data_IF_864875842315
#
_entry.id   IF_864875842315
#
_cell.length_a   1.000
_cell.length_b   1.000
_cell.length_c   1.000
_cell.angle_alpha   90.00
_cell.angle_beta   90.00
_cell.angle_gamma   90.00
#
_symmetry.space_group_name_H-M   'P 1'
#
loop_
_entity.id
_entity.type
_entity.pdbx_description
1 polymer ?
#
# COMPACT_ATOMS: atom_id res chain seq x y z
N UNK A 1 -31.51 30.24 28.77
CA UNK A 1 -31.31 29.95 26.92
C UNK A 1 -31.59 28.13 26.19
N UNK A 2 -31.74 28.38 25.09
CA UNK A 2 -31.65 27.36 24.38
C UNK A 2 -30.91 27.25 23.19
N UNK A 3 -29.74 26.03 23.34
CA UNK A 3 -28.57 26.23 21.90
C UNK A 3 -28.25 25.28 21.67
N UNK A 4 -28.35 25.08 20.23
CA UNK A 4 -28.69 24.50 19.31
C UNK A 4 -26.87 24.00 18.82
N UNK A 5 -26.76 23.06 18.50
CA UNK A 5 -25.54 22.61 18.02
C UNK A 5 -25.54 22.18 16.43
N UNK A 6 -24.83 23.37 15.81
CA UNK A 6 -24.68 23.01 14.29
C UNK A 6 -23.85 21.61 13.54
N UNK A 7 -24.64 20.77 13.27
CA UNK A 7 -23.38 19.69 12.68
C UNK A 7 -22.35 20.31 11.70
N UNK A 8 -23.54 21.12 10.77
CA UNK A 8 -22.54 21.60 9.64
C UNK A 8 -20.85 22.59 10.40
N UNK A 9 -21.12 23.19 10.91
CA UNK A 9 -20.24 24.46 11.33
C UNK A 9 -19.84 24.30 12.63
N UNK A 10 -19.74 22.84 13.48
CA UNK A 10 -19.43 22.44 14.76
C UNK A 10 -19.21 23.17 15.67
N UNK A 11 -20.64 24.22 15.47
CA UNK A 11 -20.82 25.71 16.62
C UNK A 11 -21.72 25.37 17.41
N UNK A 12 -22.00 26.36 18.76
CA UNK A 12 -23.27 26.16 19.57
C UNK A 12 -23.77 27.53 19.02
N UNK A 13 -25.03 27.16 18.98
CA UNK A 13 -26.14 28.85 18.00
C UNK A 13 -26.88 29.27 19.16
N UNK A 14 -27.01 29.98 20.02
CA UNK A 14 -28.13 30.55 20.79
C UNK A 14 -29.17 30.68 19.48
N UNK A 15 -30.12 30.28 20.66
CA UNK A 15 -31.42 29.85 20.02
C UNK A 15 -32.60 30.56 20.45
N UNK A 16 -32.00 31.64 21.10
CA UNK A 16 -32.99 32.73 22.06
C UNK A 16 -33.68 33.65 20.97
N UNK A 17 -33.18 33.93 19.56
CA UNK A 17 -34.16 34.60 18.93
C UNK A 17 -34.26 33.57 17.44
N UNK A 18 -35.57 33.81 16.89
CA UNK A 18 -35.42 33.15 15.39
C UNK A 18 -34.48 34.05 14.39
N UNK A 19 -34.32 35.04 14.82
CA UNK A 19 -33.36 35.72 13.51
C UNK A 19 -31.89 35.11 13.80
N UNK A 20 -31.28 34.86 14.82
CA UNK A 20 -30.23 34.36 14.90
C UNK A 20 -29.91 33.08 14.54
N UNK A 21 -31.13 32.36 13.94
CA UNK A 21 -30.44 31.21 13.22
C UNK A 21 -30.98 30.85 12.09
N UNK A 22 -31.61 32.05 11.74
CA UNK A 22 -31.80 32.33 10.23
C UNK A 22 -30.49 32.76 9.74
N UNK A 23 -29.90 33.93 10.59
CA UNK A 23 -28.51 34.47 9.67
C UNK A 23 -27.47 33.22 9.90
N UNK A 24 -27.51 32.85 11.16
CA UNK A 24 -26.26 31.21 10.73
C UNK A 24 -26.84 30.54 9.55
N UNK A 25 -27.81 29.80 9.20
CA UNK A 25 -28.01 29.44 8.12
C UNK A 25 -28.19 30.05 6.78
N UNK A 26 -28.00 31.38 6.83
CA UNK A 26 -27.80 31.61 5.37
C UNK A 26 -26.34 32.66 5.59
N UNK A 27 -25.58 32.36 6.55
CA UNK A 27 -24.12 32.92 6.03
C UNK A 27 -23.07 31.72 5.12
N UNK A 28 -22.22 32.20 4.56
CA UNK A 28 -21.81 31.18 3.53
C UNK A 28 -20.80 29.77 4.03
N UNK A 29 -20.60 30.49 5.04
CA UNK A 29 -19.51 28.94 5.96
C UNK A 29 -21.08 27.85 5.97
N UNK A 30 -22.04 28.28 6.49
CA UNK A 30 -23.27 27.10 6.53
C UNK A 30 -23.97 26.66 5.46
N UNK A 31 -23.62 27.54 4.10
CA UNK A 31 -24.46 27.04 2.61
C UNK A 31 -23.16 26.45 1.90
N UNK A 32 -22.04 26.56 2.04
CA UNK A 32 -21.10 25.84 1.85
C UNK A 32 -20.81 24.48 2.34
N UNK A 33 -21.06 24.58 3.57
CA UNK A 33 -20.86 23.03 4.64
C UNK A 33 -21.91 22.30 3.98
N UNK A 34 -23.44 22.83 3.84
CA UNK A 34 -24.49 22.04 3.57
C UNK A 34 -23.84 21.42 1.92
N UNK A 35 -23.38 21.98 0.89
CA UNK A 35 -23.27 21.63 -0.19
C UNK A 35 -22.21 20.43 -0.50
N UNK A 36 -21.39 21.24 0.30
CA UNK A 36 -19.61 19.87 0.57
C UNK A 36 -20.88 18.46 1.23
N UNK A 37 -21.55 18.81 2.46
CA UNK A 37 -21.84 17.58 2.61
C UNK A 37 -22.74 16.88 1.51
N UNK A 38 -24.04 17.52 1.00
CA UNK A 38 -24.88 16.85 -0.05
C UNK A 38 -23.78 16.13 -1.36
N UNK A 39 -23.13 17.18 -1.62
CA UNK A 39 -21.45 16.58 -2.62
C UNK A 39 -21.18 15.35 -1.96
N UNK A 40 -20.77 15.14 -0.71
CA UNK A 40 -20.12 13.69 -0.23
C UNK A 40 -21.24 12.19 0.17
N UNK A 41 -22.11 13.10 0.57
CA UNK A 41 -23.59 11.95 -0.01
C UNK A 41 -23.90 11.20 -0.83
N UNK A 42 -23.90 12.31 -2.07
CA UNK A 42 -23.94 11.55 -3.40
C UNK A 42 -22.96 10.66 -3.40
N UNK A 43 -21.87 10.77 -2.74
CA UNK A 43 -20.32 9.49 -3.72
C UNK A 43 -20.50 8.56 -2.35
N UNK A 44 -21.31 8.59 -1.52
CA UNK A 44 -21.13 7.71 0.13
C UNK A 44 -22.70 6.73 0.35
N UNK A 45 -21.98 5.40 -0.41
CA UNK A 45 -22.71 4.01 -0.52
C UNK A 45 -21.00 3.56 -0.22
N UNK A 46 -20.19 4.42 0.03
CA UNK A 46 -18.88 3.84 0.91
C UNK A 46 -17.97 5.00 0.79
N UNK A 47 -17.77 5.58 2.34
CA UNK A 47 -16.50 5.28 3.10
C UNK A 47 -16.20 6.01 4.21
N UNK A 48 -16.38 5.45 5.02
CA UNK A 48 -15.98 5.88 6.64
C UNK A 48 -14.91 7.28 6.58
N UNK A 49 -14.97 8.41 7.33
CA UNK A 49 -13.41 8.59 7.58
C UNK A 49 -12.34 7.78 8.25
N UNK A 50 -11.72 7.24 7.61
CA UNK A 50 -10.32 6.61 8.42
C UNK A 50 -9.26 7.68 9.24
N UNK A 51 -9.84 8.48 10.15
CA UNK A 51 -8.20 8.51 11.23
C UNK A 51 -8.01 7.36 11.65
N UNK A 52 -6.98 6.85 11.80
CA UNK A 52 -6.70 5.52 12.87
C UNK A 52 -5.92 4.41 11.42
N UNK A 53 -4.67 4.92 11.08
CA UNK A 53 -4.22 4.17 9.89
C UNK A 53 -4.20 2.28 10.78
N UNK A 54 -5.35 1.81 10.94
CA UNK A 54 -5.72 0.47 10.75
C UNK A 54 -4.68 -0.08 9.53
N UNK A 55 -3.34 -1.42 9.47
CA UNK A 55 -2.94 -2.02 8.29
C UNK A 55 -4.09 -2.22 7.69
N UNK A 56 -4.24 -2.13 6.67
CA UNK A 56 -5.39 -2.49 5.82
C UNK A 56 -5.03 -3.85 5.28
N UNK A 57 -6.21 -4.40 5.84
CA UNK A 57 -5.80 -6.44 5.46
C UNK A 57 -5.02 -6.53 3.86
N UNK A 58 -3.71 -7.06 3.84
CA UNK A 58 -2.97 -6.44 2.92
C UNK A 58 -3.72 -7.14 2.04
N UNK A 59 -3.58 -6.66 0.15
CA UNK A 59 -4.84 -7.40 -0.88
C UNK A 59 -3.44 -8.55 -1.22
N UNK A 60 -3.91 -9.73 -1.52
CA UNK A 60 -3.81 -10.92 -1.89
C UNK A 60 -3.41 -10.93 -3.15
N UNK A 61 -4.34 -10.20 -4.18
CA UNK A 61 -3.82 -9.63 -5.62
C UNK A 61 -2.48 -8.49 -5.94
N UNK A 62 -2.65 -7.63 -4.57
CA UNK A 62 -1.22 -6.45 -4.83
C UNK A 62 -0.09 -7.64 -4.07
N UNK A 63 -0.07 -8.29 -3.66
CA UNK A 63 1.09 -9.20 -2.76
C UNK A 63 1.44 -10.35 -4.36
N UNK A 64 0.32 -10.97 -5.17
CA UNK A 64 0.62 -11.65 -5.82
C UNK A 64 1.30 -11.13 -6.92
N UNK A 65 0.69 -10.37 -7.47
CA UNK A 65 1.06 -9.02 -8.81
C UNK A 65 2.67 -8.93 -7.85
N UNK A 66 3.29 -8.39 -6.90
CA UNK A 66 4.43 -7.82 -6.42
C UNK A 66 5.56 -9.24 -6.29
N UNK A 67 4.93 -10.76 -6.25
CA UNK A 67 5.65 -11.80 -6.14
C UNK A 67 6.01 -12.17 -7.81
N UNK A 68 4.83 -12.00 -8.47
CA UNK A 68 5.22 -12.29 -9.90
C UNK A 68 6.03 -11.29 -10.64
N UNK A 69 5.95 -10.00 -10.73
CA UNK A 69 7.28 -8.99 -10.91
C UNK A 69 8.24 -9.17 -10.47
N UNK A 70 8.44 -9.72 -9.77
CA UNK A 70 10.27 -9.90 -8.58
C UNK A 70 10.47 -10.98 -9.09
N UNK A 71 9.73 -12.17 -9.45
CA UNK A 71 10.15 -13.93 -9.81
C UNK A 71 10.46 -13.62 -11.00
N UNK A 72 9.76 -12.51 -11.97
CA UNK A 72 9.87 -12.66 -13.09
C UNK A 72 11.25 -11.28 -13.82
N UNK A 73 12.01 -11.19 -12.36
CA UNK A 73 12.96 -10.15 -12.98
C UNK A 73 12.61 -8.57 -13.16
N UNK A 74 10.99 -8.24 -13.08
CA UNK A 74 10.70 -7.03 -13.39
C UNK A 74 11.09 -5.88 -12.77
N UNK A 75 11.49 -4.87 -12.76
CA UNK A 75 11.36 -3.93 -11.95
C UNK A 75 10.34 -3.39 -11.50
N UNK A 76 9.59 -3.21 -10.23
CA UNK A 76 8.36 -3.14 -10.12
C UNK A 76 8.24 -1.35 -10.59
N UNK A 77 9.27 -0.69 -10.82
CA UNK A 77 8.82 0.91 -11.39
C UNK A 77 8.06 0.79 -13.06
N UNK A 78 8.33 -0.65 -13.51
CA UNK A 78 7.91 -0.74 -14.92
C UNK A 78 6.11 -0.26 -14.46
N UNK A 79 5.26 -0.46 -13.57
CA UNK A 79 4.32 -0.13 -13.14
C UNK A 79 3.73 1.10 -13.44
N UNK A 80 4.71 2.19 -13.03
CA UNK A 80 4.73 3.50 -13.42
C UNK A 80 4.01 3.76 -15.03
N UNK A 81 4.76 3.19 -15.86
CA UNK A 81 4.39 2.87 -17.27
C UNK A 81 2.76 2.96 -17.36
N UNK A 82 2.58 3.97 -18.11
CA UNK A 82 0.82 4.45 -17.81
C UNK A 82 0.09 2.82 -19.30
N UNK A 83 0.86 2.78 -20.06
CA UNK A 83 0.46 1.56 -20.95
C UNK A 83 0.25 0.23 -20.47
N UNK A 84 1.57 0.08 -19.70
CA UNK A 84 1.36 -1.43 -18.97
C UNK A 84 0.20 -1.85 -17.52
N UNK A 85 0.53 -0.36 -17.18
CA UNK A 85 -0.59 -0.19 -16.19
C UNK A 85 -2.52 -0.65 -16.82
N UNK A 86 -2.90 0.34 -17.68
CA UNK A 86 -4.09 0.11 -18.07
C UNK A 86 -4.32 -1.08 -18.62
N UNK A 87 -3.25 -1.88 -19.21
CA UNK A 87 -3.35 -2.82 -19.82
C UNK A 87 -3.67 -4.27 -18.70
N UNK A 88 -3.02 -3.94 -17.53
CA UNK A 88 -3.19 -4.44 -16.46
C UNK A 88 -4.13 -4.32 -15.76
N UNK A 89 -4.98 -2.95 -15.51
CA UNK A 89 -5.94 -2.64 -14.59
C UNK A 89 -7.37 -3.25 -15.92
N UNK A 90 -6.89 -3.33 -17.23
CA UNK A 90 -8.07 -4.10 -17.99
C UNK A 90 -8.60 -4.88 -17.83
N UNK A 91 -7.44 -6.09 -17.95
CA UNK A 91 -7.45 -7.64 -17.79
C UNK A 91 -8.18 -7.79 -16.21
N UNK A 92 -7.25 -7.52 -15.50
CA UNK A 92 -7.72 -7.48 -14.06
C UNK A 92 -9.05 -7.51 -13.21
N UNK A 93 -9.61 -6.03 -13.95
CA UNK A 93 -10.21 -5.67 -13.34
C UNK A 93 -10.26 -5.01 -11.79
N UNK A 94 -8.85 -4.97 -11.93
CA UNK A 94 -7.98 -4.36 -10.28
C UNK A 94 -7.15 -3.05 -10.42
N UNK A 95 -7.54 -2.24 -10.05
CA UNK A 95 -6.56 -0.59 -9.86
C UNK A 95 -5.75 -1.24 -9.48
N UNK A 96 -4.34 -0.87 -9.97
CA UNK A 96 -2.74 -1.75 -9.90
C UNK A 96 -2.50 -0.69 -9.05
N UNK A 97 -1.71 -0.66 -8.11
CA UNK A 97 -1.01 -0.13 -6.65
C UNK A 97 0.41 0.65 -7.50
N UNK A 98 0.57 1.63 -7.05
CA UNK A 98 1.86 2.38 -7.32
C UNK A 98 3.06 1.67 -7.33
N UNK A 99 4.03 1.76 -7.42
CA UNK A 99 5.39 1.01 -7.14
C UNK A 99 5.81 1.11 -5.64
N UNK A 100 5.95 2.18 -5.22
CA UNK A 100 5.75 2.75 -3.87
C UNK A 100 4.96 1.88 -3.03
N UNK A 101 4.20 1.71 -3.02
CA UNK A 101 3.34 1.18 -2.53
C UNK A 101 3.40 -0.68 -2.15
N UNK A 102 3.56 -1.20 -3.48
CA UNK A 102 4.21 -2.22 -3.39
C UNK A 102 5.83 -2.68 -2.60
N UNK A 103 6.44 -1.47 -2.89
CA UNK A 103 7.87 -1.72 -1.96
C UNK A 103 7.67 -1.49 -0.97
N UNK A 104 6.95 -0.77 -0.31
CA UNK A 104 7.12 -0.54 1.21
C UNK A 104 6.18 -1.59 1.88
N UNK A 105 4.99 -2.21 1.04
CA UNK A 105 4.02 -2.99 1.71
C UNK A 105 4.25 -4.51 1.92
N UNK A 106 4.93 -4.86 0.44
CA UNK A 106 4.77 -5.94 -0.12
C UNK A 106 5.93 -7.00 0.14
N UNK A 107 7.37 -6.08 -0.57
CA UNK A 107 8.26 -6.41 -0.96
C UNK A 107 9.00 -7.51 0.41
N UNK A 108 9.47 -6.51 1.64
CA UNK A 108 9.37 -7.14 2.36
C UNK A 108 9.13 -8.90 2.81
N UNK A 109 7.69 -8.80 2.62
CA UNK A 109 7.33 -10.10 2.98
C UNK A 109 7.67 -11.13 1.75
N UNK A 110 7.55 -10.97 0.60
CA UNK A 110 8.29 -12.01 -0.26
C UNK A 110 9.76 -11.90 -0.01
N UNK A 111 10.22 -10.97 0.35
CA UNK A 111 11.78 -10.96 1.15
C UNK A 111 11.72 -12.47 1.86
N UNK A 112 10.90 -11.77 3.15
CA UNK A 112 10.69 -13.45 4.33
C UNK A 112 10.75 -14.40 3.76
N UNK A 113 9.42 -14.89 3.32
CA UNK A 113 9.21 -15.75 2.84
C UNK A 113 10.59 -16.70 1.54
N UNK A 114 11.04 -15.72 0.71
CA UNK A 114 12.49 -16.75 0.01
C UNK A 114 13.09 -17.10 1.04
N UNK A 115 13.60 -16.32 2.46
CA UNK A 115 14.37 -17.10 3.20
C UNK A 115 14.09 -17.70 3.58
N UNK A 116 12.96 -18.16 3.97
CA UNK A 116 12.46 -19.31 5.09
C UNK A 116 12.31 -20.57 3.70
N UNK A 117 11.76 -20.07 3.20
CA UNK A 117 12.44 -21.27 1.84
C UNK A 117 13.99 -21.25 1.73
N UNK A 118 14.42 -20.89 1.75
CA UNK A 118 16.25 -21.24 1.46
C UNK A 118 16.27 -22.25 2.92
N UNK A 119 16.34 -20.95 4.16
CA UNK A 119 16.34 -21.99 5.54
C UNK A 119 15.93 -23.21 5.53
N UNK A 120 14.75 -23.15 4.92
CA UNK A 120 13.91 -24.79 5.00
C UNK A 120 14.55 -25.65 4.07
N UNK A 121 15.23 -25.12 3.19
CA UNK A 121 15.48 -25.57 2.16
C UNK A 121 17.41 -26.62 2.71
N UNK A 122 17.83 -25.60 3.03
CA UNK A 122 19.36 -26.36 3.48
C UNK A 122 19.49 -26.78 5.28
N UNK A 123 18.22 -26.74 5.19
CA UNK A 123 17.65 -27.67 6.92
C UNK A 123 18.78 -29.18 6.45
N UNK A 124 19.48 -29.08 8.18
CA UNK A 124 20.49 -30.91 8.17
C UNK A 124 20.97 -30.95 6.52
N UNK A 125 21.41 -30.31 5.69
CA UNK A 125 22.09 -30.09 5.01
C UNK A 125 23.95 -29.30 5.37
N UNK A 126 24.53 -30.51 4.71
CA UNK A 126 26.20 -29.53 4.34
C UNK A 126 26.19 -28.81 3.79
N UNK A 127 26.72 -27.43 4.26
CA UNK A 127 26.64 -26.07 3.71
C UNK A 127 28.16 -25.88 3.15
N UNK A 128 28.10 -25.82 2.21
CA UNK A 128 29.84 -24.63 1.65
C UNK A 128 29.26 -23.22 0.94
N UNK A 129 30.38 -22.31 1.39
CA UNK A 129 30.07 -21.16 1.28
C UNK A 129 31.76 -20.47 0.72
N UNK A 130 31.78 -20.14 -0.51
CA UNK A 130 32.68 -19.59 -1.38
C UNK A 130 32.56 -18.14 -1.14
N UNK A 131 33.42 -17.41 -0.82
CA UNK A 131 34.42 -15.94 -0.74
C UNK A 131 34.38 -15.63 -1.87
N UNK A 132 34.02 -15.12 -3.19
CA UNK A 132 34.71 -14.49 -4.09
C UNK A 132 34.42 -12.87 -3.93
N UNK A 133 35.82 -12.52 -3.77
CA UNK A 133 36.04 -11.07 -3.45
C UNK A 133 36.20 -10.65 -5.24
N UNK A 134 34.76 -10.62 -6.20
CA UNK A 134 34.71 -9.09 -6.99
C UNK A 134 34.79 -8.27 -6.62
N UNK A 135 35.63 -7.26 -7.39
CA UNK A 135 35.08 -5.43 -7.34
C UNK A 135 34.56 -5.08 -8.91
N UNK A 136 33.58 -4.48 -8.33
CA UNK A 136 33.49 -4.01 -9.37
C UNK A 136 33.94 -2.39 -10.06
N UNK A 137 33.66 -2.10 -11.38
CA UNK A 137 33.77 -1.00 -12.00
C UNK A 137 34.07 0.12 -10.35
N UNK A 138 32.98 0.51 -9.66
CA UNK A 138 32.65 1.50 -8.54
C UNK A 138 33.02 0.44 -7.85
N UNK A 139 33.48 -0.09 -7.16
CA UNK A 139 34.30 -0.27 -6.03
C UNK A 139 33.91 -0.64 -4.79
N UNK A 140 32.45 -1.25 -5.26
CA UNK A 140 31.62 -2.31 -4.30
C UNK A 140 32.02 -3.82 -4.20
N UNK A 141 32.49 -4.52 -3.06
CA UNK A 141 32.49 -6.09 -2.75
C UNK A 141 31.40 -6.67 -2.49
N UNK A 142 30.91 -7.76 -3.69
CA UNK A 142 30.15 -8.45 -3.80
C UNK A 142 30.78 -9.74 -3.07
N UNK A 143 30.25 -10.64 -1.84
CA UNK A 143 30.93 -11.92 -2.01
C UNK A 143 29.56 -12.63 -1.18
N UNK A 144 28.98 -13.65 -1.87
CA UNK A 144 28.48 -14.64 -1.18
C UNK A 144 27.89 -15.89 -2.58
N UNK A 145 28.65 -17.07 -2.55
CA UNK A 145 27.66 -17.87 -3.25
C UNK A 145 27.33 -19.02 -2.18
N UNK A 146 26.71 -19.40 -1.63
CA UNK A 146 26.01 -20.94 -0.21
C UNK A 146 25.22 -21.81 -1.69
N UNK A 147 25.85 -22.59 -1.17
CA UNK A 147 25.40 -24.37 -1.76
C UNK A 147 25.40 -25.35 -1.04
N UNK A 148 24.53 -25.94 -1.19
CA UNK A 148 24.69 -27.20 -0.41
C UNK A 148 25.58 -28.62 -0.90
N UNK A 149 26.29 -29.10 -0.15
CA UNK A 149 27.02 -30.09 -0.14
C UNK A 149 26.18 -31.30 -0.60
N UNK A 150 25.79 -32.40 -1.80
CA UNK A 150 25.16 -33.50 -1.46
C UNK A 150 26.13 -34.32 -1.83
N UNK A 151 26.29 -35.64 -0.82
CA UNK A 151 27.47 -36.63 -1.19
C UNK A 151 27.17 -37.70 -2.40
N UNK A 152 25.73 -37.26 -3.10
CA UNK A 152 25.69 -38.21 -4.01
C UNK A 152 24.63 -37.62 -5.30
N UNK A 153 24.73 -36.33 -5.25
CA UNK A 153 24.08 -35.68 -5.97
C UNK A 153 24.60 -35.22 -7.16
N UNK A 154 24.08 -34.83 -8.19
CA UNK A 154 24.47 -33.67 -9.65
C UNK A 154 24.65 -33.02 -9.54
N UNK A 155 25.52 -32.03 -8.85
CA UNK A 155 25.13 -30.10 -8.53
C UNK A 155 23.97 -29.36 -8.99
N UNK A 156 23.04 -28.86 -8.63
CA UNK A 156 21.92 -28.11 -9.02
C UNK A 156 22.45 -26.45 -9.45
#
# INVERSE_FOLDING_TARGET
MAVLFCKICEVKVVADKKFTIEQHISRKKHVNGVELKNKNQELSTSKTQRLITEPSKKSSFNYDLCQALLAANIPLQKLQNETFKQFLEKYTNKLIPDESTLRKSYVFQCYQETIDKIRSYVENKKIWVTLDETTDAEGRYVANVVGTLELNGLGK
#
